data_IF_786110586218
#
_entry.id   IF_786110586218
#
_cell.length_a   1.000
_cell.length_b   1.000
_cell.length_c   1.000
_cell.angle_alpha   90.00
_cell.angle_beta   90.00
_cell.angle_gamma   90.00
#
_symmetry.space_group_name_H-M   'P 1'
#
loop_
_entity.id
_entity.type
_entity.pdbx_description
1 polymer ?
#
# COMPACT_ATOMS: atom_id res chain seq x y z
N UNK A 1 5.20 8.35 19.86
CA UNK A 1 3.98 8.21 19.92
C UNK A 1 2.79 7.10 19.86
N UNK A 2 2.59 6.05 20.24
CA UNK A 2 1.60 5.21 19.48
C UNK A 2 0.13 5.72 19.12
N UNK A 3 -0.02 5.77 17.81
CA UNK A 3 -1.58 5.69 17.25
C UNK A 3 -1.78 4.41 16.49
N UNK A 4 -2.56 3.29 17.21
CA UNK A 4 -3.11 2.53 16.82
C UNK A 4 -4.63 3.30 15.95
N UNK A 5 -4.40 3.04 14.76
CA UNK A 5 -5.71 3.44 13.50
C UNK A 5 -6.48 2.20 13.69
N UNK A 6 -8.08 2.20 14.30
CA UNK A 6 -8.87 1.54 14.37
C UNK A 6 -9.72 1.42 13.12
N UNK A 7 -9.29 0.34 13.05
CA UNK A 7 -10.01 -0.27 11.20
C UNK A 7 -11.49 -1.08 11.72
N UNK A 8 -12.80 -0.44 11.68
CA UNK A 8 -14.36 -1.63 12.09
C UNK A 8 -13.65 -2.92 11.89
N UNK A 9 -13.02 -3.31 11.54
CA UNK A 9 -12.32 -5.11 11.15
C UNK A 9 -11.22 -5.58 11.08
N UNK A 10 -10.21 -5.58 12.39
CA UNK A 10 -8.73 -6.53 12.33
C UNK A 10 -7.88 -5.46 13.05
N UNK A 11 -7.39 -6.78 13.35
CA UNK A 11 -5.77 -6.57 14.36
C UNK A 11 -4.99 -5.08 13.90
N UNK A 12 -4.91 -4.13 14.60
CA UNK A 12 -3.49 -3.12 14.44
C UNK A 12 -2.35 -3.60 14.52
N UNK A 13 -1.73 -4.34 13.20
CA UNK A 13 -0.62 -4.78 13.23
C UNK A 13 0.61 -3.48 13.13
N UNK A 14 0.87 -2.70 14.61
CA UNK A 14 2.00 -2.16 14.81
C UNK A 14 3.55 -2.89 14.13
N UNK A 15 3.42 -2.72 12.93
CA UNK A 15 4.87 -2.75 11.99
C UNK A 15 6.37 -1.76 12.81
N UNK A 16 7.41 -2.18 13.24
CA UNK A 16 7.76 -1.24 13.95
C UNK A 16 8.91 -0.18 12.61
N UNK A 17 9.32 1.01 12.70
CA UNK A 17 10.06 1.76 12.15
C UNK A 17 10.89 0.95 11.22
N UNK A 18 12.16 0.09 11.94
CA UNK A 18 12.73 -0.50 11.46
C UNK A 18 12.46 -1.64 10.63
N UNK A 19 11.15 -2.61 10.83
CA UNK A 19 10.43 -3.16 9.97
C UNK A 19 10.15 -2.81 8.36
N UNK A 20 9.42 -1.78 8.46
CA UNK A 20 8.93 -0.97 7.54
C UNK A 20 9.86 -0.83 6.38
N UNK A 21 11.15 -0.14 7.40
CA UNK A 21 12.30 0.18 6.23
C UNK A 21 12.89 -0.88 5.80
N UNK A 22 13.11 -2.06 6.49
CA UNK A 22 13.96 -3.58 5.81
C UNK A 22 12.69 -4.27 4.98
N UNK A 23 11.25 -3.81 4.93
CA UNK A 23 10.25 -4.46 3.97
C UNK A 23 10.57 -3.63 2.70
N UNK A 24 10.53 -2.28 2.94
CA UNK A 24 11.16 -1.48 1.38
C UNK A 24 11.95 -1.72 1.05
N UNK A 25 12.85 -1.80 2.06
CA UNK A 25 14.56 -1.89 1.06
C UNK A 25 14.65 -3.21 0.58
N UNK A 26 14.37 -4.26 1.03
CA UNK A 26 14.52 -5.56 0.45
C UNK A 26 13.28 -5.82 -1.20
N UNK A 27 12.08 -4.82 -0.87
CA UNK A 27 11.42 -4.85 -2.38
C UNK A 27 12.07 -3.85 -3.50
N UNK A 28 12.65 -2.45 -3.10
CA UNK A 28 13.35 -1.90 -3.81
C UNK A 28 14.65 -2.91 -4.35
N UNK A 29 15.50 -3.78 -3.96
CA UNK A 29 16.45 -4.31 -4.50
C UNK A 29 15.74 -5.00 -5.14
N UNK A 30 14.51 -5.93 -5.37
CA UNK A 30 13.94 -7.01 -5.86
C UNK A 30 14.06 -6.13 -7.24
N UNK A 31 13.66 -5.08 -7.29
CA UNK A 31 12.96 -4.10 -8.20
C UNK A 31 14.08 -3.62 -9.52
N UNK A 32 15.54 -3.18 -8.56
CA UNK A 32 16.89 -3.09 -8.95
C UNK A 32 17.20 -4.50 -9.44
N UNK A 33 17.72 -5.32 -8.79
CA UNK A 33 17.87 -6.91 -9.51
C UNK A 33 16.84 -7.02 -10.91
N UNK A 34 16.00 -6.54 -10.77
CA UNK A 34 15.28 -6.78 -12.02
C UNK A 34 15.73 -5.44 -13.46
N UNK A 35 16.17 -4.71 -13.06
CA UNK A 35 16.69 -3.73 -14.12
C UNK A 35 15.45 -2.82 -13.69
N UNK A 36 14.82 -2.54 -12.93
CA UNK A 36 13.77 -1.37 -12.55
C UNK A 36 14.65 -0.16 -11.62
N UNK A 37 14.07 1.34 -12.35
CA UNK A 37 14.59 2.70 -11.18
C UNK A 37 13.64 2.14 -10.39
N UNK A 38 13.81 2.40 -9.04
CA UNK A 38 13.10 2.04 -7.59
C UNK A 38 13.58 3.64 -6.80
N UNK A 39 12.43 4.14 -6.25
CA UNK A 39 12.24 5.36 -5.29
C UNK A 39 11.89 4.64 -4.23
N UNK A 40 12.30 4.18 -2.93
CA UNK A 40 11.78 3.70 -1.73
C UNK A 40 11.16 4.93 -0.85
N UNK A 41 9.80 4.96 -0.37
CA UNK A 41 9.95 5.98 0.26
C UNK A 41 8.96 5.05 1.87
N UNK A 42 8.88 5.60 2.54
CA UNK A 42 8.24 5.27 4.40
C UNK A 42 7.20 6.87 4.62
N UNK A 43 6.44 7.28 4.06
CA UNK A 43 5.36 7.81 4.54
C UNK A 43 5.57 8.17 6.26
N UNK A 44 5.15 9.35 6.12
CA UNK A 44 4.60 9.94 7.92
C UNK A 44 3.04 9.07 8.37
N UNK A 45 2.82 9.13 9.79
CA UNK A 45 1.68 8.97 10.80
C UNK A 45 0.51 9.62 9.79
N UNK A 46 -0.63 8.76 9.38
CA UNK A 46 -1.60 9.59 8.87
C UNK A 46 -2.21 8.24 8.22
N UNK A 47 -3.50 8.53 7.44
CA UNK A 47 -4.48 7.76 6.63
C UNK A 47 -3.83 7.19 5.88
N UNK A 48 -3.58 5.89 5.62
CA UNK A 48 -3.02 5.00 4.34
C UNK A 48 -3.70 5.78 3.04
N UNK A 49 -4.53 5.49 2.33
CA UNK A 49 -5.12 6.44 1.03
C UNK A 49 -5.19 7.94 0.71
N UNK A 50 -4.87 8.59 1.96
CA UNK A 50 -5.28 9.95 1.92
C UNK A 50 -3.41 9.93 1.56
N UNK A 51 -2.30 9.55 1.94
CA UNK A 51 -1.01 9.85 1.65
C UNK A 51 -0.73 9.22 0.64
N UNK A 52 -1.00 8.09 -0.12
CA UNK A 52 -1.03 7.31 -1.51
C UNK A 52 -1.40 8.29 -2.20
N UNK A 53 -2.40 8.79 -2.09
CA UNK A 53 -3.20 9.66 -3.30
C UNK A 53 -2.40 10.57 -3.37
N UNK A 54 -1.96 11.48 -1.99
CA UNK A 54 -1.43 13.07 -2.15
C UNK A 54 0.33 12.94 -2.99
N UNK A 55 1.34 11.43 -2.02
CA UNK A 55 2.55 10.95 -3.16
C UNK A 55 2.04 11.20 -4.46
N UNK A 56 0.72 10.34 -5.18
CA UNK A 56 0.83 10.00 -6.50
C UNK A 56 0.62 11.31 -7.36
N UNK A 57 -0.53 12.33 -6.73
CA UNK A 57 -0.49 13.97 -7.05
C UNK A 57 0.79 14.51 -7.11
N UNK A 58 1.72 14.38 -5.92
CA UNK A 58 3.09 15.32 -6.09
C UNK A 58 4.14 14.48 -7.33
N UNK A 59 3.93 13.41 -7.14
CA UNK A 59 5.05 12.74 -8.59
C UNK A 59 4.30 12.88 -9.58
N UNK A 60 3.19 13.06 -9.91
CA UNK A 60 2.31 13.78 -10.98
C UNK A 60 2.44 11.52 -11.36
N UNK A 61 1.70 10.71 -10.61
CA UNK A 61 1.70 9.30 -11.32
C UNK A 61 0.90 9.40 -12.52
N UNK A 62 1.21 8.45 -13.29
CA UNK A 62 0.51 7.81 -14.38
C UNK A 62 -0.51 6.72 -13.36
N UNK A 63 -0.40 5.83 -12.23
CA UNK A 63 -1.03 4.62 -12.06
C UNK A 63 -0.29 4.35 -10.55
N UNK A 64 -1.46 4.40 -10.29
CA UNK A 64 -1.09 3.44 -8.53
C UNK A 64 -1.52 2.14 -8.93
N UNK A 65 -0.68 1.25 -7.87
CA UNK A 65 -0.45 -0.15 -8.14
C UNK A 65 -0.64 -0.60 -6.47
N UNK A 66 -1.85 -1.40 -6.53
CA UNK A 66 -1.75 -2.29 -4.86
C UNK A 66 -2.01 -3.29 -4.97
N UNK A 67 -1.51 -4.37 -4.15
CA UNK A 67 -1.64 -5.18 -3.82
C UNK A 67 -3.23 -5.76 -3.14
N UNK A 68 -3.96 -6.53 -3.71
CA UNK A 68 -5.31 -7.29 -3.02
C UNK A 68 -4.70 -7.70 -1.92
N UNK A 69 -5.31 -7.28 -0.73
CA UNK A 69 -5.74 -7.54 0.55
C UNK A 69 -5.51 -9.17 1.25
N UNK A 70 -4.79 -9.50 2.08
CA UNK A 70 -4.33 -10.54 2.89
C UNK A 70 -5.34 -11.32 3.67
N UNK A 71 -6.75 -11.00 3.24
CA UNK A 71 -7.87 -11.45 4.05
C UNK A 71 -8.59 -12.49 3.18
N UNK A 72 -7.87 -13.38 3.00
CA UNK A 72 -8.47 -14.15 1.84
C UNK A 72 -9.50 -14.88 1.55
N UNK A 73 -9.89 -15.96 0.97
CA UNK A 73 -10.61 -17.03 0.25
C UNK A 73 -12.36 -17.00 0.87
N UNK A 74 -13.18 -15.93 0.90
CA UNK A 74 -14.12 -15.55 1.02
C UNK A 74 -14.63 -14.94 0.03
N UNK A 75 -15.09 -16.03 -1.20
CA UNK A 75 -15.59 -15.96 -2.55
C UNK A 75 -15.76 -14.03 -3.44
N UNK A 76 -15.28 -13.49 -3.03
CA UNK A 76 -16.04 -12.32 -4.00
C UNK A 76 -14.76 -10.93 -3.69
N UNK A 77 -14.63 -10.19 -4.80
CA UNK A 77 -13.77 -9.10 -4.56
C UNK A 77 -14.75 -7.98 -3.83
N UNK A 78 -13.79 -8.14 -2.14
CA UNK A 78 -14.13 -7.58 -1.20
C UNK A 78 -12.52 -6.45 -1.19
N UNK A 79 -13.02 -5.62 -1.69
CA UNK A 79 -11.94 -4.30 -1.90
C UNK A 79 -11.23 -4.08 -0.09
N UNK A 80 -10.34 -4.20 0.34
CA UNK A 80 -9.46 -3.94 1.52
C UNK A 80 -10.24 -2.63 1.88
N UNK A 81 -10.47 -1.87 3.19
CA UNK A 81 -10.78 -0.45 3.43
C UNK A 81 -9.52 0.39 2.78
N UNK A 82 -8.38 -0.08 2.67
CA UNK A 82 -7.50 0.72 2.09
C UNK A 82 -7.71 1.24 0.21
N UNK A 83 -7.98 -0.04 -0.32
CA UNK A 83 -8.24 0.16 -1.17
C UNK A 83 -9.77 1.07 -1.65
N UNK A 84 -10.64 0.54 -1.34
CA UNK A 84 -12.29 1.52 -1.01
C UNK A 84 -11.71 2.88 -1.03
N UNK A 85 -11.09 2.96 0.19
CA UNK A 85 -10.96 4.43 0.10
C UNK A 85 -10.02 4.97 -0.99
N UNK A 86 -9.21 4.36 -1.38
CA UNK A 86 -7.99 5.22 -2.08
C UNK A 86 -8.77 5.71 -3.55
N UNK A 87 -9.90 4.90 -4.06
CA UNK A 87 -10.51 4.91 -4.97
C UNK A 87 -11.71 6.06 -5.09
N UNK A 88 -11.89 6.28 -3.93
CA UNK A 88 -12.70 7.57 -3.25
C UNK A 88 -11.82 8.88 -3.53
N UNK A 89 -10.38 8.69 -3.29
CA UNK A 89 -9.98 9.90 -2.97
C UNK A 89 -9.02 9.81 -3.82
N UNK A 90 -8.36 9.50 -4.73
CA UNK A 90 -7.58 10.08 -6.28
C UNK A 90 -8.13 9.76 -7.51
N UNK A 91 -7.56 11.31 -7.94
CA UNK A 91 -8.03 11.05 -9.80
C UNK A 91 -6.79 10.67 -10.50
N UNK A 92 -6.31 9.31 -10.01
CA UNK A 92 -4.99 8.62 -10.65
C UNK A 92 -6.05 7.19 -11.07
N UNK A 93 -5.54 6.79 -11.98
CA UNK A 93 -5.75 5.04 -12.13
C UNK A 93 -5.32 4.52 -11.08
N UNK A 94 -6.38 3.41 -10.91
CA UNK A 94 -5.86 2.24 -9.45
C UNK A 94 -5.67 0.84 -10.12
N UNK A 95 -4.74 0.13 -10.44
CA UNK A 95 -4.64 -1.06 -10.56
C UNK A 95 -4.28 -2.19 -8.90
N UNK A 96 -5.00 -3.11 -8.91
CA UNK A 96 -5.62 -3.75 -8.23
C UNK A 96 -4.34 -5.16 -8.71
N UNK A 97 -3.44 -5.08 -7.87
CA UNK A 97 -2.64 -6.69 -8.22
C UNK A 97 -3.05 -7.63 -7.64
N UNK A 98 -3.62 -8.50 -8.30
CA UNK A 98 -4.32 -9.93 -7.48
C UNK A 98 -2.88 -10.85 -7.05
N UNK A 99 -2.79 -11.50 -5.90
CA UNK A 99 -2.12 -12.32 -5.79
C UNK A 99 -1.26 -13.56 -6.66
N UNK A 100 -0.49 -14.02 -7.43
CA UNK A 100 -0.48 -15.12 -8.14
C UNK A 100 -0.66 -16.23 -7.49
N UNK A 101 -1.20 -17.31 -7.75
CA UNK A 101 -1.16 -18.61 -7.04
C UNK A 101 -0.05 -19.25 -6.62
N UNK A 102 0.67 -19.80 -6.22
CA UNK A 102 2.38 -21.06 -5.92
C UNK A 102 1.56 -21.61 -6.86
#
# INVERSE_FOLDING_TARGET
>A
VRQALFGAQGFAYVESNDEMRQTMARACQMLIDSGVTVQGMVAHQGPVAEAVAQIAKDLNADLIVIGSSRMGDIGSLLLGSVSHDLLHMTDRPVLVAERVPA
#
